data_IF_150259224522
#
_entry.id   IF_150259224522
#
_cell.length_a   1.000
_cell.length_b   1.000
_cell.length_c   1.000
_cell.angle_alpha   90.00
_cell.angle_beta   90.00
_cell.angle_gamma   90.00
#
_symmetry.space_group_name_H-M   'P 1'
#
loop_
_entity.id
_entity.type
_entity.pdbx_description
1 polymer ?
#
# COMPACT_ATOMS: atom_id res chain seq x y z
N UNK A 1 7.98 -4.35 -19.95
CA UNK A 1 7.05 -4.02 -18.92
C UNK A 1 6.98 -2.41 -18.81
N UNK A 2 5.86 -2.22 -19.19
CA UNK A 2 4.99 -0.89 -19.05
C UNK A 2 4.32 -0.63 -18.12
N UNK A 3 5.00 0.43 -17.14
CA UNK A 3 4.01 0.61 -16.09
C UNK A 3 3.14 2.25 -16.43
N UNK A 4 1.66 2.36 -15.94
CA UNK A 4 1.42 3.63 -15.88
C UNK A 4 1.29 3.95 -14.38
N UNK A 5 1.18 4.99 -14.18
CA UNK A 5 1.46 6.12 -13.05
C UNK A 5 0.24 7.39 -12.97
N UNK A 6 -0.31 7.22 -12.01
CA UNK A 6 -1.42 8.35 -11.99
C UNK A 6 -1.15 9.07 -10.25
N UNK A 7 -1.52 10.37 -10.05
CA UNK A 7 -1.49 10.88 -8.63
C UNK A 7 -3.03 11.22 -8.49
N UNK A 8 -3.92 11.10 -8.03
CA UNK A 8 -5.18 11.46 -7.41
C UNK A 8 -5.41 12.12 -6.58
N UNK A 9 -6.67 13.26 -7.07
CA UNK A 9 -6.50 14.81 -6.14
C UNK A 9 -6.36 14.52 -4.71
N UNK A 10 -6.45 13.52 -3.83
CA UNK A 10 -6.66 13.32 -2.63
C UNK A 10 -5.03 12.84 -2.34
N UNK A 11 -3.98 12.78 -3.69
CA UNK A 11 -2.07 12.57 -3.38
C UNK A 11 -2.25 11.29 -3.32
N UNK A 12 -3.13 10.00 -3.50
CA UNK A 12 -2.67 8.56 -3.42
C UNK A 12 -2.18 8.73 -4.85
N UNK A 13 -0.97 8.06 -4.77
CA UNK A 13 -0.15 7.42 -5.86
C UNK A 13 -0.31 6.07 -6.60
N UNK A 14 -1.14 5.73 -7.80
CA UNK A 14 -1.43 4.69 -8.12
C UNK A 14 -0.08 4.40 -9.38
N UNK A 15 0.59 3.22 -9.62
CA UNK A 15 1.25 2.52 -10.33
C UNK A 15 0.84 1.07 -10.70
N UNK A 16 1.01 0.82 -11.82
CA UNK A 16 -0.02 -0.13 -12.12
C UNK A 16 0.52 -1.17 -13.52
N UNK A 17 0.83 -2.08 -14.11
CA UNK A 17 1.39 -2.70 -15.27
C UNK A 17 -0.43 -3.38 -15.78
N UNK A 18 -0.49 -2.61 -16.46
CA UNK A 18 -1.60 -3.52 -17.61
C UNK A 18 -1.44 -4.20 -18.77
N UNK A 19 -1.65 -5.50 -18.15
CA UNK A 19 -1.76 -7.13 -19.31
C UNK A 19 -3.36 -7.47 -19.94
N UNK A 20 -3.14 -7.19 -21.01
CA UNK A 20 -4.57 -7.66 -21.42
C UNK A 20 -5.22 -9.19 -21.44
N UNK A 21 -4.19 -9.89 -21.62
CA UNK A 21 -3.94 -11.29 -21.22
C UNK A 21 -4.23 -11.76 -19.46
N UNK A 22 -3.79 -10.62 -18.66
CA UNK A 22 -4.33 -11.71 -17.60
C UNK A 22 -5.66 -11.88 -17.26
N UNK A 23 -5.29 -13.21 -16.19
CA UNK A 23 -7.06 -13.60 -15.77
C UNK A 23 -6.95 -13.35 -14.78
N UNK A 24 -6.37 -12.65 -13.81
CA UNK A 24 -6.15 -12.07 -12.51
C UNK A 24 -5.49 -10.73 -12.40
N UNK A 25 -5.86 -10.38 -11.36
CA UNK A 25 -5.11 -8.68 -11.13
C UNK A 25 -5.05 -8.80 -9.69
N UNK A 26 -3.24 -8.44 -9.26
CA UNK A 26 -3.62 -8.14 -7.89
C UNK A 26 -3.13 -7.35 -7.60
N UNK A 27 -3.43 -6.63 -6.31
CA UNK A 27 -3.37 -5.05 -5.91
C UNK A 27 -2.81 -5.46 -4.31
N UNK A 28 -2.17 -4.27 -4.23
CA UNK A 28 -1.40 -3.89 -3.10
C UNK A 28 -1.81 -2.29 -2.70
N UNK A 29 -1.69 -2.18 -0.98
CA UNK A 29 -1.58 -0.49 -0.52
C UNK A 29 -0.17 -0.79 0.21
N UNK A 30 0.24 0.36 -0.21
CA UNK A 30 1.21 0.38 0.85
C UNK A 30 1.02 2.20 1.22
N UNK A 31 1.54 1.89 2.97
CA UNK A 31 1.19 3.23 3.34
C UNK A 31 2.85 3.75 4.13
N UNK A 32 2.92 5.00 3.97
CA UNK A 32 4.10 5.28 4.42
C UNK A 32 4.32 5.77 5.83
N UNK A 33 4.11 4.51 6.49
CA UNK A 33 4.25 4.30 8.15
C UNK A 33 4.62 3.02 8.34
N UNK A 34 4.90 2.75 9.44
CA UNK A 34 4.94 1.82 10.57
C UNK A 34 5.92 1.58 11.43
N UNK A 35 6.52 0.71 12.28
CA UNK A 35 7.17 0.10 13.26
C UNK A 35 8.48 1.22 13.61
N UNK A 36 9.06 1.93 12.40
CA UNK A 36 9.81 2.64 12.91
C UNK A 36 9.63 3.97 13.44
N UNK A 37 8.10 4.55 12.87
CA UNK A 37 7.68 5.37 13.07
C UNK A 37 6.82 5.62 14.70
N UNK A 38 6.65 4.18 15.58
CA UNK A 38 6.60 4.19 16.83
C UNK A 38 7.44 5.08 18.04
N UNK A 39 6.17 5.13 18.98
CA UNK A 39 7.06 5.62 20.44
C UNK A 39 7.14 4.52 20.79
N UNK A 40 8.04 4.46 22.34
CA UNK A 40 8.05 3.16 23.08
C UNK A 40 7.14 2.63 23.78
N UNK A 41 6.09 3.86 24.03
CA UNK A 41 4.52 3.63 24.90
C UNK A 41 4.04 2.79 23.45
N UNK A 42 3.62 2.55 22.47
CA UNK A 42 2.89 2.53 21.37
C UNK A 42 3.62 0.89 20.49
N UNK A 43 4.50 0.64 20.80
CA UNK A 43 5.21 -0.32 20.04
C UNK A 43 4.15 -1.79 19.70
N UNK A 44 4.07 -1.76 18.80
CA UNK A 44 3.86 -3.12 18.23
C UNK A 44 1.91 -2.37 17.59
N UNK A 45 1.79 -1.27 17.85
CA UNK A 45 0.94 -0.89 17.08
C UNK A 45 0.61 -0.52 15.88
N UNK A 46 1.43 -0.35 15.26
CA UNK A 46 1.49 -0.30 13.59
C UNK A 46 1.00 -2.08 12.82
N UNK A 47 1.43 -2.88 13.46
CA UNK A 47 1.19 -4.09 12.87
C UNK A 47 0.39 -4.80 13.84
N UNK A 48 -0.16 -4.34 14.67
CA UNK A 48 -1.34 -4.31 14.98
C UNK A 48 -2.32 -4.33 14.39
N UNK A 49 -2.73 -2.71 13.75
CA UNK A 49 -3.42 -2.19 13.15
C UNK A 49 -2.98 -3.16 11.56
N UNK A 50 -2.22 -3.78 10.91
CA UNK A 50 -1.88 -4.03 9.77
C UNK A 50 -2.88 -5.85 10.06
N UNK A 51 -2.71 -6.30 10.75
CA UNK A 51 -3.73 -7.23 11.61
C UNK A 51 -5.05 -7.22 11.43
N UNK A 52 -5.61 -6.29 11.96
CA UNK A 52 -6.84 -5.72 12.06
C UNK A 52 -7.44 -5.07 10.88
N UNK A 53 -6.63 -4.71 9.98
CA UNK A 53 -7.17 -4.42 8.05
C UNK A 53 -7.85 -6.00 7.77
N UNK A 54 -7.42 -7.04 8.47
CA UNK A 54 -7.83 -8.05 7.39
C UNK A 54 -8.17 -9.05 8.35
#
# INVERSE_FOLDING_TARGET
MQFQQTTLDNGLEIIAETKPEAHSTAIGFLVKTGSRDETMDINGVSHFLEHMAF
#
